data_IF_427577319043
#
_entry.id   IF_427577319043
#
_cell.length_a   1.000
_cell.length_b   1.000
_cell.length_c   1.000
_cell.angle_alpha   90.00
_cell.angle_beta   90.00
_cell.angle_gamma   90.00
#
_symmetry.space_group_name_H-M   'P 1'
#
loop_
_entity.id
_entity.type
_entity.pdbx_description
1 polymer ?
#
# COMPACT_ATOMS: atom_id res chain seq x y z
N UNK A 1 22.15 -3.34 -3.07
CA UNK A 1 20.81 -2.53 -2.47
C UNK A 1 19.86 -2.32 -3.29
N UNK A 2 19.10 -3.10 -3.49
CA UNK A 2 18.05 -2.92 -4.63
C UNK A 2 17.02 -1.55 -3.92
N UNK A 3 17.00 -0.26 -4.40
CA UNK A 3 16.55 0.96 -3.64
C UNK A 3 15.16 0.92 -4.37
N UNK A 4 14.06 0.66 -3.52
CA UNK A 4 12.51 0.89 -4.60
C UNK A 4 12.71 2.29 -4.82
N UNK A 5 11.91 3.12 -5.96
CA UNK A 5 11.57 4.47 -6.54
C UNK A 5 10.99 4.44 -4.93
N UNK A 6 10.53 4.81 -3.68
CA UNK A 6 9.49 5.80 -2.67
C UNK A 6 8.84 6.41 -3.28
N UNK A 7 7.72 6.75 -3.19
CA UNK A 7 7.35 8.23 -3.49
C UNK A 7 8.38 8.79 -2.73
N UNK A 8 8.42 10.36 -3.46
CA UNK A 8 9.01 11.44 -2.83
C UNK A 8 8.70 12.09 -1.74
N UNK A 9 9.20 12.57 -0.97
CA UNK A 9 8.67 13.10 0.66
C UNK A 9 7.97 14.56 0.54
N UNK A 10 7.95 14.97 -0.38
CA UNK A 10 6.96 15.97 -1.05
C UNK A 10 5.92 15.50 -0.85
N UNK A 11 5.73 14.69 -1.70
CA UNK A 11 4.49 14.13 -2.55
C UNK A 11 3.45 13.31 -1.50
N UNK A 12 4.34 12.30 -0.39
CA UNK A 12 3.75 12.21 0.48
C UNK A 12 3.70 13.29 1.46
N UNK A 13 4.39 14.05 1.92
CA UNK A 13 3.72 15.40 2.81
C UNK A 13 2.04 16.05 2.40
N UNK A 14 2.35 16.10 0.73
CA UNK A 14 1.10 16.51 0.17
C UNK A 14 -0.17 15.38 0.89
N UNK A 15 -0.03 14.09 0.50
CA UNK A 15 -1.12 13.32 0.64
C UNK A 15 -1.38 12.81 2.07
N UNK A 16 -0.32 13.87 2.90
CA UNK A 16 -0.42 13.47 4.40
C UNK A 16 -1.67 14.67 5.05
N UNK A 17 -1.27 15.83 4.49
CA UNK A 17 -1.91 16.83 4.63
C UNK A 17 -3.73 17.34 3.75
N UNK A 18 -3.53 16.83 2.54
CA UNK A 18 -4.72 16.45 2.00
C UNK A 18 -5.67 15.35 3.00
N UNK A 19 -5.13 14.23 3.53
CA UNK A 19 -6.12 13.00 4.36
C UNK A 19 -6.14 13.93 6.15
N UNK A 20 -5.34 14.77 6.24
CA UNK A 20 -5.69 15.36 7.40
C UNK A 20 -6.78 16.52 7.60
N UNK A 21 -6.82 17.16 6.29
CA UNK A 21 -7.88 17.91 5.82
C UNK A 21 -8.73 17.22 5.83
N UNK A 22 -8.91 15.73 5.00
CA UNK A 22 -10.14 15.64 4.57
C UNK A 22 -10.97 14.24 5.88
N UNK A 23 -10.20 14.11 6.71
CA UNK A 23 -10.74 12.97 8.32
C UNK A 23 -10.30 11.74 7.71
N UNK A 24 -10.45 11.27 6.44
CA UNK A 24 -9.98 9.75 5.93
C UNK A 24 -9.35 8.98 6.34
N UNK A 25 -8.57 9.19 6.80
CA UNK A 25 -7.80 8.44 7.43
C UNK A 25 -7.16 7.57 8.74
N UNK A 26 -6.32 6.73 8.58
CA UNK A 26 -5.62 6.05 9.91
C UNK A 26 -4.15 5.90 9.55
N UNK A 27 -3.23 6.46 10.59
CA UNK A 27 -1.88 6.02 11.34
C UNK A 27 -1.66 4.99 12.13
N UNK A 28 -1.44 3.80 11.94
CA UNK A 28 -0.88 2.59 13.19
C UNK A 28 0.63 2.89 13.03
N UNK A 29 1.22 3.16 14.17
CA UNK A 29 2.73 3.31 15.00
C UNK A 29 2.81 2.07 15.72
N UNK A 30 3.83 1.04 15.99
CA UNK A 30 4.47 0.54 16.84
C UNK A 30 5.86 1.35 17.10
N UNK A 31 5.78 1.52 18.53
CA UNK A 31 6.74 1.97 19.57
C UNK A 31 7.38 0.80 19.90
N UNK A 32 8.99 0.59 20.56
CA UNK A 32 9.61 -0.08 21.28
C UNK A 32 10.59 0.63 21.87
N UNK A 33 10.32 0.33 23.62
CA UNK A 33 11.79 1.18 24.14
C UNK A 33 11.38 2.98 24.20
N UNK A 34 10.49 3.28 23.69
CA UNK A 34 9.67 4.92 23.23
C UNK A 34 10.57 5.36 21.85
N UNK A 35 11.06 4.16 21.48
CA UNK A 35 11.29 4.25 19.53
C UNK A 35 10.26 3.91 18.73
N UNK A 36 9.73 4.18 17.73
CA UNK A 36 8.75 4.46 16.30
C UNK A 36 9.98 3.32 15.78
N UNK A 37 9.30 1.98 16.03
CA UNK A 37 10.06 0.63 14.93
C UNK A 37 9.07 0.40 13.76
N UNK A 38 8.00 0.62 13.79
CA UNK A 38 7.29 0.62 12.80
C UNK A 38 5.89 1.25 12.63
N UNK A 39 5.59 1.59 11.16
CA UNK A 39 3.76 2.59 10.80
C UNK A 39 3.12 1.62 9.61
N UNK A 40 2.24 1.72 9.75
CA UNK A 40 0.95 1.25 8.39
C UNK A 40 0.10 2.68 8.56
N UNK A 41 -0.53 3.17 7.18
CA UNK A 41 -0.97 3.97 6.66
C UNK A 41 -2.44 3.92 6.19
N UNK A 42 -3.60 3.89 6.29
CA UNK A 42 -4.66 3.61 5.70
C UNK A 42 -5.49 5.13 5.00
N UNK A 43 -5.98 4.98 3.94
CA UNK A 43 -7.04 5.38 3.81
C UNK A 43 -8.25 5.04 3.54
N UNK A 44 -8.82 5.59 4.16
CA UNK A 44 -10.64 4.93 4.30
C UNK A 44 -11.76 5.57 3.27
N UNK A 45 -11.80 4.85 2.62
CA UNK A 45 -13.75 5.20 2.24
C UNK A 45 -14.80 5.10 2.90
N UNK A 46 -16.06 6.07 3.04
CA UNK A 46 -16.71 5.87 4.14
C UNK A 46 -17.91 5.27 2.87
N UNK A 47 -17.93 5.58 2.11
CA UNK A 47 -19.22 5.46 1.33
C UNK A 47 -19.19 3.44 0.81
N UNK A 48 -17.98 3.21 0.48
CA UNK A 48 -17.87 2.03 0.15
C UNK A 48 -17.40 0.84 1.39
N UNK A 49 -17.46 1.50 2.96
CA UNK A 49 -17.32 1.02 4.25
C UNK A 49 -15.93 0.04 3.92
N UNK A 50 -14.55 0.85 3.35
CA UNK A 50 -13.33 0.10 2.88
C UNK A 50 -12.51 1.23 3.52
N UNK A 51 -10.99 0.26 4.04
CA UNK A 51 -9.52 0.73 4.30
C UNK A 51 -8.80 0.05 2.81
N UNK A 52 -7.85 1.12 2.66
CA UNK A 52 -6.98 0.87 1.66
C UNK A 52 -5.64 1.11 2.57
N UNK A 53 -4.94 -0.11 2.24
CA UNK A 53 -3.19 0.12 2.99
C UNK A 53 -2.58 0.50 2.13
N UNK A 54 -2.23 1.95 2.17
CA UNK A 54 -1.55 2.20 1.08
C UNK A 54 0.28 2.27 1.71
N UNK A 55 0.18 3.02 2.37
CA UNK A 55 1.88 2.50 2.76
C UNK A 55 2.28 2.27 4.77
N UNK A 56 3.34 1.68 4.49
CA UNK A 56 3.84 0.97 5.54
C UNK A 56 5.32 1.31 5.59
N UNK A 57 6.36 1.05 7.39
CA UNK A 57 7.50 0.98 6.97
C UNK A 57 7.92 0.25 8.42
N UNK A 58 8.97 -0.74 9.01
CA UNK A 58 9.50 -0.94 9.60
C UNK A 58 10.96 -1.18 9.78
N UNK A 59 11.25 -0.71 10.96
CA UNK A 59 13.08 -1.02 11.09
C UNK A 59 13.20 -2.35 11.41
N UNK A 60 14.32 -2.11 10.49
CA UNK A 60 14.95 -3.77 10.05
C UNK A 60 15.36 -4.89 11.25
N UNK A 61 15.66 -4.11 12.40
CA UNK A 61 15.78 -5.25 13.20
C UNK A 61 14.51 -5.31 14.12
N UNK A 62 13.65 -4.74 14.03
CA UNK A 62 12.09 -5.08 14.14
C UNK A 62 11.13 -6.04 13.44
N UNK A 63 12.05 -5.89 12.06
CA UNK A 63 11.20 -7.16 11.08
C UNK A 63 11.52 -8.40 11.91
N UNK A 64 12.51 -8.95 12.21
CA UNK A 64 12.53 -10.32 12.98
C UNK A 64 11.76 -10.53 14.00
N UNK A 65 11.25 -9.70 14.52
CA UNK A 65 10.52 -9.39 15.69
C UNK A 65 8.94 -9.90 15.16
N UNK A 66 8.55 -9.37 13.98
CA UNK A 66 7.51 -9.51 13.54
C UNK A 66 6.75 -7.75 13.68
N UNK A 67 6.78 -6.94 13.89
CA UNK A 67 6.71 -5.96 14.04
C UNK A 67 5.84 -5.71 12.65
N UNK A 68 6.07 -5.72 11.86
CA UNK A 68 5.16 -5.52 10.51
C UNK A 68 3.73 -6.57 10.80
N UNK A 69 3.65 -7.52 10.98
CA UNK A 69 2.79 -8.02 11.13
C UNK A 69 1.48 -7.99 12.21
N UNK A 70 2.75 -7.78 13.38
CA UNK A 70 1.31 -6.76 14.62
C UNK A 70 0.74 -5.89 14.63
N UNK A 71 1.83 -4.48 13.80
CA UNK A 71 0.73 -3.37 13.52
C UNK A 71 -0.12 -3.44 12.36
N UNK A 72 -0.18 -4.44 11.47
CA UNK A 72 -1.17 -4.70 10.85
C UNK A 72 -2.55 -5.53 11.13
N UNK A 73 -1.77 -6.58 11.84
CA UNK A 73 -3.13 -7.12 12.34
C UNK A 73 -3.68 -6.22 13.30
N UNK A 74 -3.13 -5.35 14.54
CA UNK A 74 -3.81 -4.44 15.26
C UNK A 74 -5.00 -3.51 14.63
N UNK A 75 -4.02 -3.33 13.45
CA UNK A 75 -5.23 -1.76 12.14
C UNK A 75 -6.24 -2.68 11.34
N UNK A 76 -5.81 -3.86 11.26
CA UNK A 76 -7.01 -4.81 10.40
C UNK A 76 -8.68 -5.16 11.85
N UNK A 77 -8.06 -5.02 12.65
CA UNK A 77 -8.93 -5.25 14.13
C UNK A 77 -9.35 -4.22 14.49
N UNK A 78 -9.00 -2.80 14.58
CA UNK A 78 -9.81 -1.85 14.94
C UNK A 78 -10.44 -1.41 13.54
N UNK A 79 -9.36 -1.55 12.72
CA UNK A 79 -10.82 -0.99 11.29
C UNK A 79 -12.47 -1.77 11.34
N UNK A 80 -12.21 -2.63 11.73
CA UNK A 80 -13.14 -3.94 11.85
C UNK A 80 -14.12 -3.66 12.79
N UNK A 81 -13.84 -3.00 13.87
CA UNK A 81 -14.13 -2.21 15.49
C UNK A 81 -14.80 -0.69 14.51
N UNK A 82 -14.13 -0.48 13.54
CA UNK A 82 -14.98 1.16 13.47
C UNK A 82 -15.82 0.65 12.42
N UNK A 83 -16.13 -0.52 12.06
CA UNK A 83 -17.31 -1.15 11.05
C UNK A 83 -16.77 -0.81 9.46
N UNK A 84 -15.35 -0.80 9.36
CA UNK A 84 -14.85 -1.06 7.87
C UNK A 84 -15.22 -2.46 7.71
N UNK A 85 -15.61 -3.05 6.66
CA UNK A 85 -15.94 -4.13 5.99
C UNK A 85 -14.87 -5.23 5.11
N UNK A 86 -14.37 -3.85 4.38
CA UNK A 86 -13.20 -4.78 3.83
C UNK A 86 -12.02 -3.93 3.74
N UNK A 87 -11.13 -4.48 3.73
CA UNK A 87 -9.37 -3.83 3.41
C UNK A 87 -8.42 -4.21 2.15
N UNK A 88 -8.72 -3.29 1.56
CA UNK A 88 -7.49 -3.12 0.37
C UNK A 88 -6.09 -3.27 0.47
N UNK A 89 -5.96 -4.45 0.27
CA UNK A 89 -4.01 -4.31 0.40
C UNK A 89 -2.91 -4.07 -0.52
N UNK A 90 -3.81 -3.46 -1.94
CA UNK A 90 -3.10 -3.12 -3.05
C UNK A 90 -2.76 -4.35 -3.24
N UNK A 91 -1.87 -3.82 -4.90
CA UNK A 91 -1.32 -4.42 -5.40
C UNK A 91 -0.71 -6.03 -5.24
N UNK A 92 -1.12 -6.79 -5.82
CA UNK A 92 -0.82 -8.52 -5.97
C UNK A 92 -0.40 -8.45 -6.84
N UNK A 93 0.87 -9.50 -6.43
CA UNK A 93 1.52 -10.29 -8.17
C UNK A 93 1.73 -11.74 -7.74
N UNK A 94 1.38 -12.57 -9.07
CA UNK A 94 1.74 -13.87 -9.13
C UNK A 94 2.75 -14.53 -8.98
N UNK A 95 3.15 -15.25 -7.44
CA UNK A 95 4.14 -16.36 -6.43
C UNK A 95 4.77 -16.79 -7.79
N UNK A 96 5.10 -16.78 -8.59
CA UNK A 96 6.23 -17.32 -9.65
C UNK A 96 7.24 -16.94 -9.61
N UNK A 97 7.65 -15.18 -9.26
CA UNK A 97 8.88 -15.13 -9.31
C UNK A 97 9.56 -14.44 -8.18
N UNK A 98 10.16 -15.77 -7.29
CA UNK A 98 10.51 -15.39 -6.16
C UNK A 98 11.80 -14.55 -5.62
N UNK A 99 12.73 -14.39 -7.15
CA UNK A 99 13.56 -13.32 -7.29
C UNK A 99 12.83 -11.51 -7.57
N UNK A 100 11.48 -11.42 -7.62
CA UNK A 100 10.97 -10.61 -7.73
C UNK A 100 11.18 -9.60 -6.49
N UNK A 101 11.96 -8.53 -6.23
CA UNK A 101 12.10 -7.42 -5.37
C UNK A 101 11.35 -7.18 -4.05
N UNK A 102 9.60 -7.65 -4.50
CA UNK A 102 8.57 -7.01 -4.14
C UNK A 102 7.82 -8.66 -3.44
N UNK A 103 8.64 -9.82 -3.90
CA UNK A 103 7.96 -11.36 -3.32
C UNK A 103 8.07 -10.64 -1.84
N UNK A 104 8.24 -10.85 -0.94
CA UNK A 104 7.89 -10.55 0.70
C UNK A 104 6.68 -9.81 0.89
N UNK A 105 6.68 -8.67 0.66
CA UNK A 105 5.87 -7.84 0.02
C UNK A 105 4.60 -8.77 0.07
N UNK A 106 4.62 -9.49 -0.85
CA UNK A 106 3.47 -10.33 -0.98
C UNK A 106 2.99 -11.23 -0.50
N UNK A 107 4.09 -12.37 0.05
CA UNK A 107 3.81 -12.97 0.92
C UNK A 107 3.49 -12.27 2.86
N UNK A 108 3.73 -11.53 2.81
CA UNK A 108 2.93 -10.58 4.05
C UNK A 108 1.42 -10.42 3.83
N UNK A 109 0.84 -10.04 2.62
CA UNK A 109 -0.23 -9.83 2.01
C UNK A 109 -1.22 -10.99 2.43
N UNK A 110 -0.48 -12.21 1.62
CA UNK A 110 -0.86 -13.61 2.00
C UNK A 110 -1.13 -14.09 3.64
N UNK A 111 -0.30 -13.96 4.06
CA UNK A 111 -0.57 -14.38 5.28
C UNK A 111 -2.03 -13.94 6.17
N UNK A 112 -2.37 -12.28 5.97
CA UNK A 112 -3.66 -11.70 6.01
C UNK A 112 -4.88 -12.70 5.28
N UNK A 113 -4.62 -13.54 4.72
CA UNK A 113 -5.59 -14.68 4.11
C UNK A 113 -6.71 -14.59 3.32
N UNK A 114 -6.71 -12.62 2.94
CA UNK A 114 -7.14 -12.12 1.53
C UNK A 114 -7.70 -12.89 0.60
N UNK A 115 -8.77 -11.76 0.28
CA UNK A 115 -9.48 -12.57 -1.77
C UNK A 115 -8.54 -11.83 -2.63
N UNK A 116 -8.05 -12.73 -3.31
CA UNK A 116 -7.46 -12.04 -4.84
C UNK A 116 -8.35 -11.65 -5.73
N UNK A 117 -8.27 -10.14 -5.95
CA UNK A 117 -9.60 -9.66 -7.18
C UNK A 117 -8.53 -9.32 -8.15
N UNK A 118 -8.81 -10.03 -9.51
CA UNK A 118 -8.16 -9.92 -10.65
C UNK A 118 -9.31 -8.48 -11.18
N UNK A 119 -8.18 -7.34 -11.68
CA UNK A 119 -9.40 -6.10 -12.18
C UNK A 119 -8.95 -6.71 -13.57
N UNK A 120 -10.16 -6.38 -14.46
CA UNK A 120 -9.46 -5.87 -16.03
C UNK A 120 -8.45 -4.63 -16.36
N UNK A 121 -7.76 -5.55 -17.29
CA UNK A 121 -6.45 -4.82 -17.56
C UNK A 121 -6.81 -3.55 -17.82
N UNK A 122 -5.79 -2.58 -17.72
CA UNK A 122 -6.03 -1.24 -17.94
C UNK A 122 -6.07 -0.83 -19.20
N UNK A 123 -6.90 -0.18 -19.94
CA UNK A 123 -6.99 0.31 -21.71
C UNK A 123 -6.61 1.88 -21.31
N UNK A 124 -5.99 2.02 -22.59
CA UNK A 124 -5.46 3.54 -23.13
C UNK A 124 -6.73 3.79 -23.93
N UNK A 125 -7.51 5.26 -23.31
CA UNK A 125 -8.67 5.80 -23.95
C UNK A 125 -8.14 6.58 -25.26
N UNK A 126 -7.70 6.37 -26.20
CA UNK A 126 -6.99 7.16 -27.57
C UNK A 126 -7.88 7.66 -28.23
N UNK A 127 -7.77 9.10 -27.88
CA UNK A 127 -8.83 10.38 -28.42
C UNK A 127 -7.96 10.68 -29.92
N UNK A 128 -6.58 10.97 -29.95
CA UNK A 128 -5.99 11.21 -30.95
C UNK A 128 -4.93 10.41 -30.99
N UNK A 129 -4.61 9.60 -32.08
CA UNK A 129 -4.07 8.52 -32.58
C UNK A 129 -2.64 8.91 -32.75
N UNK A 130 -2.38 10.27 -33.47
CA UNK A 130 -1.16 10.72 -33.98
C UNK A 130 0.19 10.99 -32.52
N UNK A 131 -0.72 11.67 -31.55
CA UNK A 131 -0.14 12.20 -30.22
C UNK A 131 -0.24 10.67 -29.65
N UNK A 132 -0.89 9.64 -29.45
CA UNK A 132 -0.71 8.32 -28.98
C UNK A 132 0.63 7.66 -29.20
N UNK A 133 0.96 7.43 -30.43
CA UNK A 133 1.78 6.98 -31.29
C UNK A 133 3.12 7.63 -30.91
N UNK A 134 3.35 9.00 -31.04
CA UNK A 134 4.28 10.14 -30.38
C UNK A 134 4.73 9.81 -28.90
N UNK A 135 3.28 9.77 -28.14
CA UNK A 135 3.88 9.22 -26.91
C UNK A 135 4.37 7.90 -26.14
N UNK A 136 3.92 7.12 -27.21
CA UNK A 136 4.12 5.68 -27.11
C UNK A 136 5.40 5.52 -27.60
N UNK A 137 6.14 6.03 -28.41
CA UNK A 137 7.51 6.08 -28.82
C UNK A 137 8.69 6.98 -28.04
N UNK A 138 8.25 8.14 -27.39
CA UNK A 138 8.71 8.86 -26.00
C UNK A 138 9.24 7.87 -24.94
N UNK A 139 8.63 6.52 -24.93
CA UNK A 139 8.13 6.22 -23.39
C UNK A 139 8.23 4.64 -23.80
N UNK A 140 8.52 4.01 -24.89
CA UNK A 140 9.55 2.73 -25.01
C UNK A 140 10.41 2.90 -24.27
N UNK A 141 10.53 1.86 -23.04
CA UNK A 141 11.88 1.45 -22.19
C UNK A 141 11.74 0.19 -22.62
#
# INVERSE_FOLDING_TARGET
TKWFNTIHAEKFIDLCEWCMANGKWFLYIATQNDQIVGWSFYLIDPDANAGIYLYGWTNREAWNVGVWHAVNRYAICDLQERWIKTIDLLWWWPIGEKNHPLYNVWLFKEWFGGEKIEFLWSYDLVYNRLFYLLWKMKNKK
#
